data_IF_328260866729
#
_entry.id   IF_328260866729
#
_cell.length_a   1.000
_cell.length_b   1.000
_cell.length_c   1.000
_cell.angle_alpha   90.00
_cell.angle_beta   90.00
_cell.angle_gamma   90.00
#
_symmetry.space_group_name_H-M   'P 1'
#
loop_
_entity.id
_entity.type
_entity.pdbx_description
1 polymer ?
2 non-polymer ?
3 non-polymer ?
4 non-polymer ?
5 water ?
#
# COMPACT_ATOMS: atom_id res chain seq x y z
N UNK A 16 -8.37 -23.11 8.89
CA UNK A 16 -7.46 -23.73 9.90
C UNK A 16 -6.21 -22.86 10.09
N UNK A 17 -5.92 -22.44 11.33
CA UNK A 17 -4.65 -21.77 11.74
C UNK A 17 -4.33 -20.60 10.80
N UNK A 18 -5.18 -19.54 10.72
CA UNK A 18 -4.86 -18.37 9.90
C UNK A 18 -3.73 -17.53 10.50
N UNK A 19 -2.73 -17.11 9.71
CA UNK A 19 -1.59 -16.30 10.20
C UNK A 19 -1.81 -14.82 9.96
N UNK A 20 -2.92 -14.43 9.34
CA UNK A 20 -3.16 -13.01 8.98
C UNK A 20 -4.53 -12.55 9.51
N UNK A 21 -4.78 -12.74 10.80
CA UNK A 21 -6.10 -12.52 11.42
C UNK A 21 -6.07 -11.25 12.29
N UNK A 22 -4.99 -11.03 13.06
CA UNK A 22 -4.95 -9.96 14.10
C UNK A 22 -3.86 -8.96 13.70
N UNK A 23 -4.12 -7.68 13.93
CA UNK A 23 -3.12 -6.61 13.85
C UNK A 23 -2.70 -6.21 15.27
N UNK A 24 -1.39 -6.18 15.48
CA UNK A 24 -0.77 -5.76 16.75
C UNK A 24 0.10 -4.55 16.47
N UNK A 25 0.37 -3.77 17.52
CA UNK A 25 1.38 -2.68 17.47
C UNK A 25 2.73 -3.30 17.10
N UNK A 26 3.36 -2.79 16.05
CA UNK A 26 4.67 -3.27 15.59
C UNK A 26 5.74 -3.06 16.67
N UNK A 27 5.61 -2.03 17.50
CA UNK A 27 6.67 -1.68 18.50
C UNK A 27 6.55 -2.55 19.75
N UNK A 28 5.38 -3.02 20.16
CA UNK A 28 5.21 -3.65 21.50
C UNK A 28 4.30 -4.88 21.49
N UNK A 29 3.52 -5.14 20.43
CA UNK A 29 2.63 -6.33 20.43
C UNK A 29 1.22 -6.11 20.95
N UNK A 30 0.90 -4.91 21.41
CA UNK A 30 -0.47 -4.58 21.86
C UNK A 30 -1.48 -4.98 20.79
N UNK A 31 -2.56 -5.67 21.19
CA UNK A 31 -3.67 -6.05 20.29
C UNK A 31 -4.37 -4.79 19.79
N UNK A 32 -4.53 -4.60 18.48
CA UNK A 32 -5.13 -3.33 17.96
C UNK A 32 -6.37 -3.63 17.13
N UNK A 33 -6.30 -4.49 16.12
CA UNK A 33 -7.46 -4.71 15.25
C UNK A 33 -7.40 -6.09 14.59
N UNK A 34 -8.25 -6.32 13.58
CA UNK A 34 -8.41 -7.63 12.93
C UNK A 34 -8.61 -7.36 11.44
N UNK A 35 -8.21 -8.28 10.58
CA UNK A 35 -8.44 -8.17 9.13
C UNK A 35 -9.96 -8.11 8.89
N UNK A 36 -10.72 -8.87 9.69
CA UNK A 36 -12.20 -8.94 9.58
C UNK A 36 -12.84 -7.56 9.72
N UNK A 37 -12.14 -6.62 10.37
CA UNK A 37 -12.70 -5.29 10.74
C UNK A 37 -12.23 -4.23 9.75
N UNK A 38 -11.56 -4.63 8.67
CA UNK A 38 -11.20 -3.65 7.61
C UNK A 38 -12.48 -3.05 7.04
N UNK A 39 -12.46 -1.77 6.68
CA UNK A 39 -13.64 -1.00 6.19
C UNK A 39 -13.31 -0.33 4.86
N UNK A 40 -13.90 -0.74 3.71
CA UNK A 40 -13.73 -0.01 2.46
C UNK A 40 -14.42 1.35 2.37
N UNK A 41 -13.79 2.41 2.92
CA UNK A 41 -14.27 3.82 2.85
C UNK A 41 -14.05 4.36 1.43
N UNK A 42 -15.10 4.86 0.79
CA UNK A 42 -15.06 5.30 -0.62
C UNK A 42 -14.67 4.19 -1.58
N UNK A 43 -14.82 2.92 -1.19
CA UNK A 43 -14.59 1.76 -2.06
C UNK A 43 -13.21 1.12 -1.90
N UNK A 44 -12.37 1.62 -0.99
CA UNK A 44 -11.04 0.98 -0.73
C UNK A 44 -10.76 1.06 0.76
N UNK A 45 -10.15 0.03 1.34
CA UNK A 45 -9.70 0.07 2.76
C UNK A 45 -8.40 0.90 2.85
N UNK A 46 -7.62 0.99 1.75
CA UNK A 46 -6.33 1.70 1.73
C UNK A 46 -6.51 3.10 1.15
N UNK A 47 -5.96 4.10 1.84
CA UNK A 47 -5.94 5.54 1.44
C UNK A 47 -4.52 6.10 1.63
N UNK A 48 -3.90 6.63 0.58
CA UNK A 48 -2.55 7.25 0.75
C UNK A 48 -2.73 8.76 0.87
N UNK A 49 -2.23 9.34 1.95
CA UNK A 49 -2.51 10.75 2.33
C UNK A 49 -1.23 11.44 2.79
N UNK A 50 -1.21 12.77 2.78
CA UNK A 50 -0.13 13.59 3.37
C UNK A 50 -0.70 14.57 4.36
N UNK A 51 0.03 14.79 5.44
CA UNK A 51 -0.27 15.86 6.44
C UNK A 51 0.38 17.17 5.98
N UNK A 52 0.10 18.30 6.67
CA UNK A 52 0.67 19.58 6.28
C UNK A 52 2.20 19.65 6.39
N UNK A 53 2.84 18.75 7.14
CA UNK A 53 4.32 18.64 7.21
C UNK A 53 4.86 17.84 6.02
N UNK A 54 3.97 17.36 5.13
CA UNK A 54 4.29 16.57 3.92
C UNK A 54 4.62 15.11 4.22
N UNK A 55 4.39 14.63 5.43
CA UNK A 55 4.58 13.19 5.75
C UNK A 55 3.50 12.37 5.03
N UNK A 56 3.93 11.33 4.32
CA UNK A 56 3.00 10.41 3.59
C UNK A 56 2.66 9.26 4.54
N UNK A 57 1.40 8.89 4.56
CA UNK A 57 0.91 7.73 5.33
C UNK A 57 0.08 6.86 4.41
N UNK A 58 0.31 5.55 4.51
CA UNK A 58 -0.58 4.53 3.90
C UNK A 58 -1.56 4.13 4.98
N UNK A 59 -2.79 4.63 4.90
CA UNK A 59 -3.81 4.47 5.97
C UNK A 59 -4.73 3.32 5.57
N UNK A 60 -4.94 2.37 6.49
CA UNK A 60 -6.00 1.34 6.34
C UNK A 60 -7.14 1.75 7.26
N UNK A 61 -8.37 1.73 6.73
CA UNK A 61 -9.58 2.07 7.51
C UNK A 61 -10.14 0.79 8.15
N UNK A 62 -10.43 0.87 9.44
CA UNK A 62 -11.03 -0.21 10.25
C UNK A 62 -12.33 0.31 10.87
N UNK A 63 -13.36 -0.55 10.92
CA UNK A 63 -14.61 -0.18 11.60
C UNK A 63 -14.35 -0.09 13.11
N UNK A 64 -13.40 -0.87 13.60
CA UNK A 64 -13.21 -1.13 15.05
C UNK A 64 -11.73 -1.31 15.29
N UNK A 65 -11.30 -0.91 16.48
CA UNK A 65 -9.94 -1.12 16.99
C UNK A 65 -10.03 -1.04 18.50
N UNK A 66 -9.00 -1.56 19.14
CA UNK A 66 -8.88 -1.63 20.62
C UNK A 66 -7.41 -1.32 20.96
N UNK A 67 -7.11 -1.16 22.24
CA UNK A 67 -5.74 -1.07 22.75
C UNK A 67 -5.09 0.28 22.41
N UNK A 68 -5.88 1.23 21.94
CA UNK A 68 -5.39 2.58 21.59
C UNK A 68 -5.68 3.50 22.77
N UNK A 69 -5.08 4.68 22.74
CA UNK A 69 -5.43 5.80 23.63
C UNK A 69 -5.64 7.02 22.73
N UNK A 70 -6.85 7.55 22.74
CA UNK A 70 -7.29 8.70 21.91
C UNK A 70 -6.98 9.97 22.68
N UNK A 71 -6.23 10.88 22.06
CA UNK A 71 -5.58 12.03 22.75
C UNK A 71 -6.28 13.31 22.30
N UNK A 72 -6.68 14.11 23.27
CA UNK A 72 -7.29 15.43 23.05
C UNK A 72 -8.72 15.31 22.56
N UNK A 73 -9.22 16.39 21.96
CA UNK A 73 -10.59 16.52 21.46
C UNK A 73 -10.53 16.48 19.94
N UNK A 74 -11.62 16.09 19.25
CA UNK A 74 -11.61 16.01 17.81
C UNK A 74 -11.33 17.36 17.14
N UNK A 75 -10.72 17.31 15.95
CA UNK A 75 -10.48 18.48 15.07
C UNK A 75 -10.94 18.11 13.66
N UNK A 76 -11.60 19.03 12.97
CA UNK A 76 -11.91 18.89 11.54
C UNK A 76 -10.80 19.40 10.64
N UNK A 77 -9.76 20.04 11.20
CA UNK A 77 -8.69 20.73 10.42
C UNK A 77 -7.99 19.71 9.51
N UNK A 78 -8.02 19.94 8.21
CA UNK A 78 -7.25 19.14 7.20
C UNK A 78 -7.69 17.67 7.24
N UNK A 79 -8.89 17.34 7.70
CA UNK A 79 -9.36 15.95 7.70
C UNK A 79 -9.26 15.38 6.27
N UNK A 80 -8.69 14.19 6.16
CA UNK A 80 -8.58 13.44 4.89
C UNK A 80 -9.95 12.85 4.49
N UNK A 81 -10.92 12.80 5.39
CA UNK A 81 -12.22 12.13 5.12
C UNK A 81 -13.34 13.14 5.35
N UNK A 82 -14.08 13.43 4.28
CA UNK A 82 -15.11 14.50 4.25
C UNK A 82 -16.11 14.27 5.36
N UNK A 83 -16.37 15.28 6.19
CA UNK A 83 -17.41 15.23 7.23
C UNK A 83 -16.95 14.62 8.53
N UNK A 84 -15.68 14.18 8.66
CA UNK A 84 -15.18 13.56 9.90
C UNK A 84 -14.16 14.46 10.58
N UNK A 85 -14.19 14.46 11.90
CA UNK A 85 -13.21 15.10 12.78
C UNK A 85 -12.30 14.00 13.30
N UNK A 86 -11.05 14.32 13.52
CA UNK A 86 -10.03 13.31 13.93
C UNK A 86 -9.48 13.60 15.32
N UNK A 87 -9.12 12.52 16.00
CA UNK A 87 -8.33 12.50 17.24
C UNK A 87 -7.14 11.57 17.00
N UNK A 88 -5.97 11.98 17.49
CA UNK A 88 -4.74 11.15 17.42
C UNK A 88 -5.01 9.86 18.23
N UNK A 89 -4.66 8.72 17.65
CA UNK A 89 -4.73 7.40 18.29
C UNK A 89 -3.30 6.94 18.54
N UNK A 90 -2.90 6.86 19.81
CA UNK A 90 -1.62 6.21 20.19
C UNK A 90 -1.89 4.76 20.57
N UNK A 91 -0.87 3.93 20.41
CA UNK A 91 -0.81 2.62 21.09
C UNK A 91 -0.98 2.92 22.59
N UNK A 92 -1.98 2.29 23.21
CA UNK A 92 -2.29 2.48 24.63
C UNK A 92 -1.20 1.90 25.49
N UNK A 93 -0.40 0.99 24.94
CA UNK A 93 0.67 0.34 25.73
C UNK A 93 1.95 1.20 25.62
N UNK A 94 2.44 1.43 24.41
CA UNK A 94 3.81 1.98 24.21
C UNK A 94 3.79 3.45 23.78
N UNK A 95 2.64 3.99 23.39
CA UNK A 95 2.54 5.42 23.00
C UNK A 95 2.90 5.67 21.53
N UNK A 96 3.25 4.66 20.75
CA UNK A 96 3.55 4.80 19.30
C UNK A 96 2.32 5.42 18.63
N UNK A 97 2.54 6.39 17.74
CA UNK A 97 1.40 6.98 17.00
C UNK A 97 0.93 5.99 15.93
N UNK A 98 -0.24 5.37 16.09
CA UNK A 98 -0.71 4.31 15.18
C UNK A 98 -1.69 4.85 14.15
N UNK A 99 -2.25 6.03 14.38
CA UNK A 99 -3.20 6.63 13.43
C UNK A 99 -4.17 7.58 14.11
N UNK A 100 -5.42 7.53 13.67
CA UNK A 100 -6.47 8.50 14.07
C UNK A 100 -7.79 7.79 14.24
N UNK A 101 -8.61 8.29 15.15
CA UNK A 101 -10.03 7.94 15.26
C UNK A 101 -10.82 9.07 14.60
N UNK A 102 -11.76 8.70 13.75
CA UNK A 102 -12.60 9.65 13.01
C UNK A 102 -14.01 9.56 13.59
N UNK A 103 -14.66 10.69 13.77
CA UNK A 103 -16.03 10.75 14.30
C UNK A 103 -16.75 11.97 13.74
N UNK A 104 -18.05 12.08 14.02
CA UNK A 104 -18.85 13.27 13.68
C UNK A 104 -19.40 13.20 12.26
N UNK A 105 -19.19 12.10 11.55
CA UNK A 105 -19.63 11.97 10.15
C UNK A 105 -20.88 11.13 10.02
N UNK A 106 -21.08 10.52 8.87
CA UNK A 106 -22.31 9.77 8.51
C UNK A 106 -21.92 8.50 7.73
N UNK A 107 -22.46 7.35 8.13
CA UNK A 107 -22.42 6.07 7.37
C UNK A 107 -20.97 5.74 6.97
N UNK A 108 -20.07 5.39 7.91
CA UNK A 108 -20.37 5.31 9.33
C UNK A 108 -20.16 6.64 10.07
N UNK A 109 -20.70 6.75 11.29
CA UNK A 109 -20.47 7.94 12.14
C UNK A 109 -18.99 7.98 12.53
N UNK A 110 -18.39 6.81 12.77
CA UNK A 110 -17.00 6.69 13.28
C UNK A 110 -16.23 5.54 12.60
N UNK A 111 -14.91 5.65 12.59
CA UNK A 111 -13.98 4.57 12.14
C UNK A 111 -12.57 4.96 12.58
N UNK A 112 -11.63 4.04 12.36
CA UNK A 112 -10.21 4.26 12.64
C UNK A 112 -9.45 4.26 11.32
N UNK A 113 -8.55 5.23 11.18
CA UNK A 113 -7.55 5.22 10.11
C UNK A 113 -6.20 4.90 10.71
N UNK A 114 -5.69 3.70 10.47
CA UNK A 114 -4.43 3.25 11.11
C UNK A 114 -3.34 3.18 10.06
N UNK A 115 -2.12 3.52 10.48
CA UNK A 115 -0.93 3.56 9.60
C UNK A 115 -0.41 2.12 9.43
N UNK A 116 -0.56 1.58 8.23
CA UNK A 116 -0.39 0.13 7.98
C UNK A 116 1.02 -0.30 8.42
N UNK A 117 2.06 0.49 8.15
CA UNK A 117 3.45 0.05 8.42
C UNK A 117 3.78 0.13 9.92
N UNK A 118 2.87 0.61 10.76
CA UNK A 118 3.10 0.67 12.22
C UNK A 118 2.37 -0.49 12.92
N UNK A 119 1.79 -1.38 12.14
CA UNK A 119 1.11 -2.58 12.66
C UNK A 119 1.88 -3.81 12.19
N UNK A 120 1.70 -4.92 12.91
CA UNK A 120 2.16 -6.25 12.49
C UNK A 120 0.98 -7.21 12.41
N UNK A 121 0.87 -7.96 11.31
CA UNK A 121 -0.25 -8.88 11.08
C UNK A 121 0.15 -10.31 11.43
N UNK A 122 -0.75 -11.06 12.06
CA UNK A 122 -0.40 -12.41 12.51
C UNK A 122 -1.59 -13.17 13.08
N UNK A 123 -1.32 -14.39 13.60
CA UNK A 123 -2.38 -15.31 14.00
C UNK A 123 -3.19 -14.82 15.21
N UNK A 124 -4.43 -15.31 15.34
CA UNK A 124 -5.43 -14.89 16.35
C UNK A 124 -4.93 -15.16 17.78
N UNK B 20 19.28 -4.48 -12.84
CA UNK B 20 19.84 -3.18 -12.36
C UNK B 20 20.21 -3.31 -10.87
N UNK B 21 19.19 -3.50 -10.04
CA UNK B 21 19.34 -3.59 -8.56
C UNK B 21 19.17 -5.02 -8.09
N UNK B 22 20.09 -5.51 -7.24
CA UNK B 22 20.03 -6.88 -6.69
C UNK B 22 19.97 -6.82 -5.16
N UNK B 23 19.41 -7.85 -4.57
CA UNK B 23 19.45 -8.06 -3.11
C UNK B 23 20.41 -9.22 -2.82
N UNK B 24 21.38 -8.95 -1.98
CA UNK B 24 22.39 -9.94 -1.59
C UNK B 24 22.16 -10.31 -0.14
N UNK B 25 22.60 -11.50 0.24
CA UNK B 25 22.68 -11.90 1.66
C UNK B 25 23.57 -10.90 2.39
N UNK B 26 23.06 -10.29 3.45
CA UNK B 26 23.82 -9.25 4.19
C UNK B 26 25.06 -9.88 4.84
N UNK B 27 24.99 -11.17 5.21
CA UNK B 27 26.08 -11.84 5.95
C UNK B 27 27.21 -12.27 5.01
N UNK B 28 26.94 -12.72 3.79
CA UNK B 28 28.04 -13.31 2.95
C UNK B 28 28.10 -12.71 1.55
N UNK B 29 27.07 -11.97 1.13
CA UNK B 29 27.08 -11.26 -0.16
C UNK B 29 26.55 -12.08 -1.32
N UNK B 30 26.11 -13.31 -1.08
CA UNK B 30 25.55 -14.12 -2.18
C UNK B 30 24.37 -13.36 -2.79
N UNK B 31 24.26 -13.29 -4.12
CA UNK B 31 23.04 -12.80 -4.81
C UNK B 31 21.84 -13.70 -4.43
N UNK B 32 20.75 -13.08 -4.00
CA UNK B 32 19.52 -13.81 -3.59
C UNK B 32 18.32 -13.45 -4.47
N UNK B 33 18.05 -12.17 -4.69
CA UNK B 33 16.90 -11.78 -5.51
C UNK B 33 17.16 -10.44 -6.16
N UNK B 34 16.16 -9.90 -6.86
CA UNK B 34 16.28 -8.72 -7.78
C UNK B 34 15.13 -7.76 -7.45
N UNK B 35 15.33 -6.45 -7.57
CA UNK B 35 14.22 -5.48 -7.43
C UNK B 35 13.13 -5.75 -8.48
N UNK B 36 13.53 -6.22 -9.65
CA UNK B 36 12.61 -6.53 -10.78
C UNK B 36 11.60 -7.61 -10.32
N UNK B 37 11.94 -8.41 -9.32
CA UNK B 37 11.14 -9.58 -8.88
C UNK B 37 10.27 -9.23 -7.69
N UNK B 38 10.24 -7.97 -7.26
CA UNK B 38 9.36 -7.57 -6.14
C UNK B 38 7.91 -7.84 -6.54
N UNK B 39 7.14 -8.39 -5.61
CA UNK B 39 5.79 -8.92 -5.86
C UNK B 39 4.81 -8.30 -4.87
N UNK B 40 3.84 -7.46 -5.31
CA UNK B 40 2.86 -6.89 -4.39
C UNK B 40 1.75 -7.88 -4.02
N UNK B 41 2.00 -8.74 -3.04
CA UNK B 41 1.02 -9.72 -2.49
C UNK B 41 0.00 -8.97 -1.64
N UNK B 42 -1.29 -9.13 -1.95
CA UNK B 42 -2.38 -8.39 -1.30
C UNK B 42 -2.27 -6.89 -1.49
N UNK B 43 -1.53 -6.42 -2.49
CA UNK B 43 -1.42 -4.99 -2.82
C UNK B 43 -0.17 -4.32 -2.26
N UNK B 44 0.70 -5.01 -1.52
CA UNK B 44 1.98 -4.39 -1.07
C UNK B 44 3.09 -5.40 -1.16
N UNK B 45 4.31 -4.99 -1.51
CA UNK B 45 5.47 -5.92 -1.41
C UNK B 45 5.97 -6.05 0.04
N UNK B 46 5.70 -5.07 0.90
CA UNK B 46 6.13 -5.10 2.32
C UNK B 46 4.97 -5.57 3.20
N UNK B 47 5.25 -6.55 4.05
CA UNK B 47 4.33 -7.12 5.05
C UNK B 47 5.07 -7.14 6.38
N UNK B 48 4.60 -6.42 7.36
CA UNK B 48 5.07 -6.60 8.76
C UNK B 48 4.16 -7.65 9.42
N UNK B 49 4.77 -8.71 9.93
CA UNK B 49 4.05 -9.92 10.37
C UNK B 49 4.63 -10.36 11.74
N UNK B 50 3.86 -11.15 12.48
CA UNK B 50 4.36 -11.81 13.70
C UNK B 50 3.99 -13.29 13.63
N UNK B 51 4.88 -14.12 14.15
CA UNK B 51 4.67 -15.58 14.24
C UNK B 51 3.98 -15.91 15.57
N UNK B 52 3.57 -17.19 15.79
CA UNK B 52 2.91 -17.57 17.02
C UNK B 52 3.77 -17.40 18.28
N UNK B 53 5.09 -17.33 18.15
CA UNK B 53 6.04 -17.07 19.28
C UNK B 53 6.13 -15.55 19.53
N UNK B 54 5.42 -14.74 18.74
CA UNK B 54 5.42 -13.26 18.90
C UNK B 54 6.62 -12.57 18.27
N UNK B 55 7.43 -13.28 17.51
CA UNK B 55 8.59 -12.64 16.81
C UNK B 55 8.05 -11.82 15.65
N UNK B 56 8.49 -10.58 15.51
CA UNK B 56 8.02 -9.67 14.42
C UNK B 56 9.08 -9.63 13.33
N UNK B 57 8.65 -9.69 12.07
CA UNK B 57 9.51 -9.64 10.88
C UNK B 57 8.93 -8.65 9.88
N UNK B 58 9.81 -7.92 9.21
CA UNK B 58 9.38 -7.07 8.06
C UNK B 58 9.81 -7.82 6.80
N UNK B 59 8.83 -8.35 6.09
CA UNK B 59 9.02 -9.27 4.93
C UNK B 59 8.78 -8.46 3.66
N UNK B 60 9.63 -8.64 2.66
CA UNK B 60 9.38 -8.18 1.28
C UNK B 60 9.11 -9.42 0.43
N UNK B 61 8.10 -9.34 -0.44
CA UNK B 61 7.69 -10.47 -1.31
C UNK B 61 8.41 -10.35 -2.65
N UNK B 62 8.99 -11.46 -3.08
CA UNK B 62 9.66 -11.60 -4.40
C UNK B 62 9.07 -12.80 -5.12
N UNK B 63 8.90 -12.74 -6.43
CA UNK B 63 8.38 -13.85 -7.25
C UNK B 63 9.36 -15.02 -7.20
N UNK B 64 10.65 -14.71 -7.32
CA UNK B 64 11.75 -15.70 -7.47
C UNK B 64 12.89 -15.29 -6.54
N UNK B 65 13.78 -16.25 -6.31
CA UNK B 65 15.06 -16.05 -5.63
C UNK B 65 16.01 -17.12 -6.10
N UNK B 66 17.27 -16.95 -5.76
CA UNK B 66 18.31 -17.95 -6.02
C UNK B 66 19.25 -17.98 -4.81
N UNK B 67 20.05 -19.03 -4.72
CA UNK B 67 21.13 -19.11 -3.72
C UNK B 67 20.60 -19.42 -2.32
N UNK B 68 19.31 -19.77 -2.18
CA UNK B 68 18.77 -20.17 -0.86
C UNK B 68 18.80 -21.70 -0.72
N UNK B 69 18.56 -22.20 0.48
CA UNK B 69 18.30 -23.62 0.76
C UNK B 69 17.01 -23.67 1.57
N UNK B 70 15.98 -24.29 1.03
CA UNK B 70 14.66 -24.48 1.68
C UNK B 70 14.73 -25.75 2.52
N UNK B 71 14.34 -25.64 3.79
CA UNK B 71 14.57 -26.70 4.80
C UNK B 71 13.21 -27.21 5.25
N UNK B 72 13.04 -28.53 5.28
CA UNK B 72 11.85 -29.17 5.84
C UNK B 72 10.75 -29.30 4.80
N UNK B 73 9.66 -29.92 5.20
CA UNK B 73 8.46 -30.10 4.35
C UNK B 73 7.61 -28.85 4.48
N UNK B 74 6.86 -28.47 3.45
CA UNK B 74 6.00 -27.29 3.55
C UNK B 74 4.95 -27.47 4.64
N UNK B 75 4.59 -26.37 5.32
CA UNK B 75 3.54 -26.34 6.37
C UNK B 75 2.52 -25.27 6.03
N UNK B 76 1.23 -25.55 6.26
CA UNK B 76 0.16 -24.56 6.16
C UNK B 76 -0.07 -23.83 7.47
N UNK B 77 0.54 -24.32 8.57
CA UNK B 77 0.23 -23.83 9.95
C UNK B 77 0.59 -22.35 10.04
N UNK B 78 -0.39 -21.50 10.34
CA UNK B 78 -0.19 -20.05 10.63
C UNK B 78 0.49 -19.36 9.46
N UNK B 79 0.27 -19.84 8.24
CA UNK B 79 0.79 -19.14 7.04
C UNK B 79 0.34 -17.68 7.08
N UNK B 80 1.25 -16.76 6.82
CA UNK B 80 0.92 -15.31 6.69
C UNK B 80 0.15 -15.04 5.39
N UNK B 81 0.18 -15.95 4.42
CA UNK B 81 -0.46 -15.74 3.11
C UNK B 81 -1.45 -16.87 2.89
N UNK B 82 -2.74 -16.52 2.91
CA UNK B 82 -3.86 -17.47 2.81
C UNK B 82 -3.72 -18.28 1.53
N UNK B 83 -3.81 -19.61 1.63
CA UNK B 83 -3.80 -20.54 0.49
C UNK B 83 -2.40 -21.00 0.15
N UNK B 84 -1.38 -20.59 0.91
CA UNK B 84 0.03 -20.99 0.68
C UNK B 84 0.55 -21.77 1.89
N UNK B 85 1.40 -22.77 1.60
CA UNK B 85 2.25 -23.46 2.58
C UNK B 85 3.64 -22.81 2.57
N UNK B 86 4.33 -22.84 3.70
CA UNK B 86 5.65 -22.20 3.83
C UNK B 86 6.74 -23.22 4.16
N UNK B 87 7.95 -22.89 3.72
CA UNK B 87 9.21 -23.59 4.03
C UNK B 87 10.25 -22.55 4.45
N UNK B 88 11.03 -22.81 5.49
CA UNK B 88 12.12 -21.88 5.93
C UNK B 88 13.17 -21.79 4.81
N UNK B 89 13.63 -20.59 4.52
CA UNK B 89 14.68 -20.31 3.50
C UNK B 89 15.94 -19.80 4.18
N UNK B 90 17.02 -20.57 4.12
CA UNK B 90 18.36 -20.14 4.56
C UNK B 90 19.18 -19.68 3.35
N UNK B 91 20.12 -18.77 3.56
CA UNK B 91 21.24 -18.60 2.60
C UNK B 91 21.93 -19.94 2.38
N UNK B 92 22.03 -20.38 1.13
CA UNK B 92 22.65 -21.67 0.76
C UNK B 92 24.13 -21.65 1.07
N UNK B 93 24.72 -20.45 1.07
CA UNK B 93 26.18 -20.28 1.17
C UNK B 93 26.58 -20.18 2.64
N UNK B 94 25.90 -19.34 3.43
CA UNK B 94 26.33 -19.05 4.83
C UNK B 94 25.34 -19.52 5.90
N UNK B 95 24.13 -19.92 5.54
CA UNK B 95 23.14 -20.45 6.51
C UNK B 95 22.30 -19.37 7.20
N UNK B 96 22.48 -18.08 6.90
CA UNK B 96 21.65 -16.99 7.48
C UNK B 96 20.18 -17.24 7.18
N UNK B 97 19.28 -17.08 8.14
CA UNK B 97 17.82 -17.25 7.88
C UNK B 97 17.32 -16.01 7.13
N UNK B 98 16.99 -16.14 5.84
CA UNK B 98 16.65 -14.97 5.02
C UNK B 98 15.15 -14.84 4.84
N UNK B 99 14.36 -15.89 5.11
CA UNK B 99 12.89 -15.79 5.04
C UNK B 99 12.24 -17.15 4.83
N UNK B 100 11.27 -17.17 3.93
CA UNK B 100 10.39 -18.33 3.67
C UNK B 100 10.04 -18.40 2.19
N UNK B 101 9.82 -19.61 1.73
CA UNK B 101 9.24 -19.87 0.39
C UNK B 101 7.80 -20.31 0.58
N UNK B 102 6.91 -19.83 -0.27
CA UNK B 102 5.45 -20.07 -0.22
C UNK B 102 5.09 -20.85 -1.48
N UNK B 103 4.25 -21.87 -1.33
CA UNK B 103 3.86 -22.72 -2.48
C UNK B 103 2.43 -23.22 -2.28
N UNK B 104 1.86 -23.82 -3.33
CA UNK B 104 0.58 -24.52 -3.29
C UNK B 104 -0.60 -23.59 -3.48
N UNK B 105 -0.35 -22.34 -3.87
CA UNK B 105 -1.42 -21.36 -4.17
C UNK B 105 -1.70 -21.25 -5.66
N UNK B 106 -2.34 -20.14 -6.05
CA UNK B 106 -2.66 -19.83 -7.47
C UNK B 106 -2.40 -18.33 -7.70
N UNK B 107 -1.74 -17.98 -8.79
CA UNK B 107 -1.53 -16.60 -9.28
C UNK B 107 -0.99 -15.72 -8.16
N UNK B 108 0.28 -15.89 -7.72
CA UNK B 108 1.16 -16.93 -8.27
C UNK B 108 1.08 -18.24 -7.49
N UNK B 109 1.61 -19.32 -8.06
CA UNK B 109 1.65 -20.61 -7.36
C UNK B 109 2.65 -20.54 -6.23
N UNK B 110 3.75 -19.80 -6.44
CA UNK B 110 4.91 -19.76 -5.52
C UNK B 110 5.49 -18.34 -5.45
N UNK B 111 6.12 -18.01 -4.33
CA UNK B 111 6.85 -16.75 -4.14
C UNK B 111 7.64 -16.88 -2.83
N UNK B 112 8.48 -15.91 -2.58
CA UNK B 112 9.31 -15.80 -1.38
C UNK B 112 8.88 -14.60 -0.57
N UNK B 113 8.90 -14.80 0.74
CA UNK B 113 8.87 -13.69 1.72
C UNK B 113 10.24 -13.59 2.37
N UNK B 114 11.01 -12.57 2.01
CA UNK B 114 12.40 -12.42 2.51
C UNK B 114 12.45 -11.29 3.53
N UNK B 115 13.26 -11.49 4.57
CA UNK B 115 13.43 -10.52 5.67
C UNK B 115 14.32 -9.38 5.19
N UNK B 116 13.71 -8.21 5.00
CA UNK B 116 14.36 -7.06 4.35
C UNK B 116 15.67 -6.72 5.08
N UNK B 117 15.68 -6.75 6.41
CA UNK B 117 16.85 -6.36 7.23
C UNK B 117 18.03 -7.31 7.07
N UNK B 118 17.82 -8.47 6.47
CA UNK B 118 18.87 -9.52 6.31
C UNK B 118 19.41 -9.53 4.90
N UNK B 119 18.97 -8.58 4.10
CA UNK B 119 19.43 -8.41 2.70
C UNK B 119 20.15 -7.08 2.60
N UNK B 120 21.01 -6.97 1.60
CA UNK B 120 21.69 -5.72 1.25
C UNK B 120 21.37 -5.43 -0.22
N UNK B 121 20.81 -4.27 -0.51
CA UNK B 121 20.48 -3.90 -1.91
C UNK B 121 21.67 -3.18 -2.51
N UNK B 122 21.98 -3.48 -3.77
CA UNK B 122 23.09 -2.81 -4.45
C UNK B 122 23.09 -3.11 -5.94
N UNK B 123 23.94 -2.41 -6.72
CA UNK B 123 23.99 -2.63 -8.17
C UNK B 123 24.47 -4.06 -8.52
N UNK B 124 23.98 -4.58 -9.64
CA UNK B 124 24.28 -5.93 -10.17
C UNK B 124 25.77 -6.06 -10.53
N UNK C 18 -10.93 19.26 3.47
CA UNK C 18 -9.89 20.28 3.67
C UNK C 18 -8.46 19.71 3.53
N UNK C 19 -8.28 18.42 3.78
CA UNK C 19 -6.97 17.73 3.65
C UNK C 19 -6.82 17.04 2.31
N UNK C 20 -7.75 17.26 1.36
CA UNK C 20 -7.70 16.66 0.01
C UNK C 20 -7.74 17.77 -1.05
N UNK C 21 -6.78 18.71 -1.01
CA UNK C 21 -6.71 19.86 -1.95
C UNK C 21 -5.59 19.66 -2.98
N UNK C 22 -4.47 19.01 -2.62
CA UNK C 22 -3.31 18.82 -3.54
C UNK C 22 -3.14 17.32 -3.79
N UNK C 23 -2.90 16.95 -5.04
CA UNK C 23 -2.80 15.54 -5.48
C UNK C 23 -1.34 15.32 -5.90
N UNK C 24 -0.73 14.27 -5.34
CA UNK C 24 0.72 14.00 -5.48
C UNK C 24 0.91 12.55 -5.90
N UNK C 25 2.06 12.25 -6.51
CA UNK C 25 2.48 10.87 -6.80
C UNK C 25 2.55 10.08 -5.49
N UNK C 26 1.84 8.96 -5.40
CA UNK C 26 1.82 8.08 -4.20
C UNK C 26 3.22 7.55 -3.91
N UNK C 27 4.04 7.30 -4.94
CA UNK C 27 5.34 6.59 -4.78
C UNK C 27 6.41 7.57 -4.29
N UNK C 28 6.39 8.84 -4.73
CA UNK C 28 7.53 9.75 -4.42
C UNK C 28 7.06 11.12 -3.90
N UNK C 29 5.79 11.48 -4.05
CA UNK C 29 5.25 12.74 -3.51
C UNK C 29 5.33 13.93 -4.46
N UNK C 30 5.84 13.73 -5.67
CA UNK C 30 5.82 14.79 -6.72
C UNK C 30 4.42 15.42 -6.80
N UNK C 31 4.34 16.75 -6.78
CA UNK C 31 3.07 17.51 -6.90
C UNK C 31 2.57 17.35 -8.32
N UNK C 32 1.30 16.96 -8.50
CA UNK C 32 0.75 16.72 -9.87
C UNK C 32 -0.40 17.70 -10.18
N UNK C 33 -1.41 17.80 -9.31
CA UNK C 33 -2.54 18.70 -9.57
C UNK C 33 -3.25 19.11 -8.27
N UNK C 34 -4.37 19.83 -8.42
CA UNK C 34 -5.06 20.43 -7.26
C UNK C 34 -6.56 20.46 -7.55
N UNK C 35 -7.33 20.53 -6.48
CA UNK C 35 -8.81 20.42 -6.52
C UNK C 35 -9.37 21.55 -7.39
N UNK C 36 -8.73 22.72 -7.43
CA UNK C 36 -9.14 23.86 -8.31
C UNK C 36 -9.28 23.41 -9.78
N UNK C 37 -8.48 22.42 -10.20
CA UNK C 37 -8.42 22.00 -11.63
C UNK C 37 -9.25 20.73 -11.85
N UNK C 38 -9.89 20.22 -10.80
CA UNK C 38 -10.68 18.98 -10.91
C UNK C 38 -11.84 19.27 -11.85
N UNK C 39 -12.23 18.28 -12.65
CA UNK C 39 -13.50 18.35 -13.42
C UNK C 39 -14.52 17.39 -12.82
N UNK C 40 -15.57 17.87 -12.13
CA UNK C 40 -16.63 16.97 -11.63
C UNK C 40 -17.57 16.51 -12.76
N UNK C 41 -18.04 15.26 -12.73
CA UNK C 41 -19.18 14.78 -13.56
C UNK C 41 -20.28 14.33 -12.60
N UNK C 45 -16.78 13.23 -8.19
CA UNK C 45 -15.48 13.76 -8.67
C UNK C 45 -14.66 12.62 -9.31
N UNK C 46 -14.80 11.38 -8.82
CA UNK C 46 -14.08 10.20 -9.37
C UNK C 46 -15.01 9.44 -10.31
N UNK C 47 -14.51 9.13 -11.51
CA UNK C 47 -15.18 8.30 -12.55
C UNK C 47 -14.65 6.87 -12.46
N UNK C 48 -15.55 5.91 -12.22
CA UNK C 48 -15.24 4.46 -12.07
C UNK C 48 -15.21 3.82 -13.47
N UNK C 49 -14.08 3.24 -13.84
CA UNK C 49 -13.82 2.71 -15.22
C UNK C 49 -13.20 1.32 -15.10
N UNK C 50 -13.41 0.48 -16.11
CA UNK C 50 -12.79 -0.86 -16.21
C UNK C 50 -11.88 -0.88 -17.45
N UNK C 51 -10.63 -1.33 -17.33
CA UNK C 51 -9.79 -1.55 -18.54
C UNK C 51 -10.35 -2.79 -19.24
N UNK C 52 -9.87 -3.14 -20.45
CA UNK C 52 -10.38 -4.32 -21.15
C UNK C 52 -10.16 -5.64 -20.40
N UNK C 53 -9.24 -5.70 -19.44
CA UNK C 53 -9.00 -6.88 -18.58
C UNK C 53 -10.01 -6.90 -17.42
N UNK C 54 -10.85 -5.86 -17.31
CA UNK C 54 -11.87 -5.72 -16.24
C UNK C 54 -11.29 -5.22 -14.92
N UNK C 55 -10.04 -4.77 -14.89
CA UNK C 55 -9.46 -4.16 -13.66
C UNK C 55 -10.13 -2.80 -13.42
N UNK C 57 -10.50 1.00 -12.04
CA UNK C 57 -9.83 2.26 -11.65
C UNK C 57 -10.89 3.27 -11.21
N UNK C 58 -10.56 4.04 -10.19
CA UNK C 58 -11.17 5.36 -9.91
C UNK C 58 -10.27 6.40 -10.59
N UNK C 59 -10.78 7.04 -11.63
CA UNK C 59 -10.06 8.10 -12.39
C UNK C 59 -10.53 9.47 -11.90
N UNK C 60 -9.60 10.38 -11.63
CA UNK C 60 -9.90 11.81 -11.41
C UNK C 60 -9.47 12.60 -12.65
N UNK C 61 -10.35 13.44 -13.19
CA UNK C 61 -10.07 14.27 -14.39
C UNK C 61 -9.68 15.68 -13.94
N UNK C 62 -8.56 16.19 -14.46
CA UNK C 62 -8.02 17.54 -14.16
C UNK C 62 -7.82 18.30 -15.47
N UNK C 63 -8.13 19.60 -15.49
CA UNK C 63 -7.96 20.46 -16.67
C UNK C 63 -6.46 20.69 -16.88
N UNK C 64 -5.70 20.79 -15.78
CA UNK C 64 -4.26 21.13 -15.81
C UNK C 64 -3.52 20.19 -14.87
N UNK C 65 -2.24 19.91 -15.16
CA UNK C 65 -1.38 19.15 -14.24
C UNK C 65 0.06 19.60 -14.47
N UNK C 66 0.92 19.21 -13.54
CA UNK C 66 2.37 19.48 -13.64
C UNK C 66 3.12 18.23 -13.19
N UNK C 67 4.42 18.22 -13.45
CA UNK C 67 5.34 17.21 -12.90
C UNK C 67 5.18 15.85 -13.56
N UNK C 68 4.43 15.76 -14.66
CA UNK C 68 4.31 14.47 -15.40
C UNK C 68 5.33 14.46 -16.54
N UNK C 69 5.49 13.29 -17.15
CA UNK C 69 6.17 13.14 -18.45
C UNK C 69 5.22 12.35 -19.34
N UNK C 70 4.76 12.99 -20.43
CA UNK C 70 3.82 12.37 -21.41
C UNK C 70 4.66 11.63 -22.45
N UNK C 71 4.42 10.34 -22.64
CA UNK C 71 5.35 9.48 -23.44
C UNK C 71 4.56 8.91 -24.62
N UNK C 72 5.16 8.87 -25.81
CA UNK C 72 4.65 8.11 -26.96
C UNK C 72 3.59 8.85 -27.75
N UNK C 73 3.07 8.21 -28.80
CA UNK C 73 2.07 8.79 -29.71
C UNK C 73 0.68 8.54 -29.12
N UNK C 74 -0.30 9.43 -29.39
CA UNK C 74 -1.66 9.22 -28.89
C UNK C 74 -2.27 7.92 -29.45
N UNK C 75 -3.15 7.27 -28.67
CA UNK C 75 -3.94 6.10 -29.10
C UNK C 75 -5.43 6.35 -28.77
N UNK C 76 -6.32 5.91 -29.66
CA UNK C 76 -7.77 5.87 -29.40
C UNK C 76 -8.21 4.56 -28.76
N UNK C 77 -7.31 3.57 -28.68
CA UNK C 77 -7.63 2.17 -28.26
C UNK C 77 -8.29 2.16 -26.88
N UNK C 78 -9.54 1.70 -26.80
CA UNK C 78 -10.28 1.47 -25.53
C UNK C 78 -10.33 2.75 -24.67
N UNK C 79 -10.27 3.93 -25.30
CA UNK C 79 -10.36 5.20 -24.56
C UNK C 79 -11.64 5.19 -23.71
N UNK C 80 -11.53 5.54 -22.43
CA UNK C 80 -12.70 5.66 -21.52
C UNK C 80 -13.53 6.90 -21.86
N UNK C 81 -13.01 7.82 -22.66
CA UNK C 81 -13.71 9.10 -22.96
C UNK C 81 -13.91 9.16 -24.48
N UNK C 82 -15.16 9.07 -24.92
CA UNK C 82 -15.53 8.99 -26.35
C UNK C 82 -14.96 10.21 -27.09
N UNK C 83 -14.22 9.98 -28.18
CA UNK C 83 -13.70 11.06 -29.05
C UNK C 83 -12.39 11.66 -28.53
N UNK C 84 -11.75 11.03 -27.54
CA UNK C 84 -10.40 11.43 -27.07
C UNK C 84 -9.40 10.31 -27.33
N UNK C 85 -8.20 10.71 -27.75
CA UNK C 85 -7.00 9.84 -27.80
C UNK C 85 -6.19 10.07 -26.53
N UNK C 86 -5.50 9.03 -26.07
CA UNK C 86 -4.74 9.10 -24.80
C UNK C 86 -3.24 8.90 -25.07
N UNK C 87 -2.44 9.48 -24.19
CA UNK C 87 -0.97 9.33 -24.09
C UNK C 87 -0.66 8.99 -22.64
N UNK C 88 0.27 8.09 -22.39
CA UNK C 88 0.67 7.66 -21.03
C UNK C 88 1.28 8.86 -20.30
N UNK C 89 0.85 9.08 -19.05
CA UNK C 89 1.40 10.12 -18.15
C UNK C 89 2.18 9.42 -17.04
N UNK C 90 3.51 9.58 -17.03
CA UNK C 90 4.36 9.10 -15.92
C UNK C 90 4.65 10.26 -14.95
N UNK C 91 4.90 9.91 -13.71
CA UNK C 91 5.52 10.84 -12.75
C UNK C 91 6.90 11.25 -13.30
N UNK C 92 7.16 12.56 -13.41
CA UNK C 92 8.44 13.06 -13.93
C UNK C 92 9.57 12.82 -12.95
N UNK C 93 9.24 12.57 -11.68
CA UNK C 93 10.26 12.45 -10.62
C UNK C 93 10.70 10.98 -10.52
N UNK C 94 9.73 10.04 -10.45
CA UNK C 94 10.07 8.62 -10.14
C UNK C 94 9.68 7.68 -11.27
N UNK C 95 8.93 8.12 -12.28
CA UNK C 95 8.55 7.24 -13.40
C UNK C 95 7.29 6.41 -13.18
N UNK C 96 6.64 6.49 -12.02
CA UNK C 96 5.35 5.77 -11.74
C UNK C 96 4.31 6.13 -12.82
N UNK C 97 3.56 5.14 -13.31
CA UNK C 97 2.45 5.40 -14.26
C UNK C 97 1.27 6.00 -13.49
N UNK C 98 0.96 7.29 -13.67
CA UNK C 98 -0.09 7.96 -12.85
C UNK C 98 -1.42 8.04 -13.61
N UNK C 99 -1.39 7.88 -14.92
CA UNK C 99 -2.61 7.98 -15.74
C UNK C 99 -2.32 8.35 -17.18
N UNK C 100 -3.17 9.19 -17.75
CA UNK C 100 -3.16 9.51 -19.21
C UNK C 100 -3.47 10.97 -19.44
N UNK C 101 -2.97 11.50 -20.54
CA UNK C 101 -3.37 12.81 -21.09
C UNK C 101 -4.29 12.52 -22.26
N UNK C 102 -5.42 13.21 -22.28
CA UNK C 102 -6.48 13.01 -23.31
C UNK C 102 -6.49 14.24 -24.21
N UNK C 103 -6.68 14.02 -25.51
CA UNK C 103 -6.64 15.12 -26.51
C UNK C 103 -7.51 14.73 -27.69
N UNK C 104 -7.75 15.71 -28.57
CA UNK C 104 -8.45 15.54 -29.85
C UNK C 104 -9.95 15.62 -29.68
N UNK C 105 -10.45 15.99 -28.49
CA UNK C 105 -11.90 16.14 -28.27
C UNK C 105 -12.37 17.60 -28.39
N UNK C 106 -13.54 17.89 -27.81
CA UNK C 106 -14.14 19.24 -27.73
C UNK C 106 -14.76 19.43 -26.34
N UNK C 107 -14.54 20.59 -25.72
CA UNK C 107 -15.17 21.03 -24.44
C UNK C 107 -15.04 19.93 -23.38
N UNK C 108 -13.83 19.66 -22.83
CA UNK C 108 -12.60 20.34 -23.25
C UNK C 108 -11.87 19.62 -24.38
N UNK C 109 -10.94 20.30 -25.04
CA UNK C 109 -10.11 19.69 -26.10
C UNK C 109 -9.18 18.68 -25.43
N UNK C 110 -8.67 19.01 -24.24
CA UNK C 110 -7.63 18.21 -23.54
C UNK C 110 -7.89 18.20 -22.02
N UNK C 111 -7.41 17.14 -21.37
CA UNK C 111 -7.46 17.01 -19.89
C UNK C 111 -6.57 15.83 -19.52
N UNK C 112 -6.34 15.69 -18.22
CA UNK C 112 -5.57 14.57 -17.64
C UNK C 112 -6.54 13.69 -16.87
N UNK C 113 -6.46 12.39 -17.11
CA UNK C 113 -7.18 11.36 -16.36
C UNK C 113 -6.20 10.60 -15.51
N UNK C 114 -6.20 10.84 -14.20
CA UNK C 114 -5.17 10.25 -13.29
C UNK C 114 -5.84 9.19 -12.41
N UNK C 115 -5.08 8.14 -12.12
CA UNK C 115 -5.55 6.95 -11.36
C UNK C 115 -5.56 7.31 -9.88
N UNK C 116 -6.73 7.29 -9.24
CA UNK C 116 -6.87 7.51 -7.77
C UNK C 116 -5.86 6.64 -6.99
N UNK C 117 -5.68 5.36 -7.36
CA UNK C 117 -4.84 4.41 -6.59
C UNK C 117 -3.35 4.74 -6.74
N UNK C 118 -2.99 5.66 -7.64
CA UNK C 118 -1.57 6.02 -7.90
C UNK C 118 -1.27 7.39 -7.30
N UNK C 119 -2.26 8.02 -6.67
CA UNK C 119 -2.09 9.37 -6.10
C UNK C 119 -2.22 9.31 -4.59
N UNK C 120 -1.72 10.37 -3.95
CA UNK C 120 -1.93 10.69 -2.53
C UNK C 120 -2.53 12.10 -2.44
N UNK C 121 -3.41 12.34 -1.48
CA UNK C 121 -4.08 13.66 -1.32
C UNK C 121 -3.59 14.31 -0.03
N UNK C 122 -3.41 15.62 -0.05
CA UNK C 122 -3.10 16.39 1.18
C UNK C 122 -3.59 17.83 1.11
N UNK C 123 -3.45 18.57 2.22
CA UNK C 123 -3.90 19.96 2.29
C UNK C 123 -3.04 20.88 1.41
N UNK C 124 -3.55 22.06 1.05
CA UNK C 124 -2.80 23.11 0.31
C UNK C 124 -1.64 23.64 1.17
#
# INVERSE_FOLDING_TARGET
>A
AMPLDAGGQNSTQMVLAPGASIFRCRQCGQTISRRDWLLPMGGDHEHVVFNPAGMIFRVWCFSLAQGLRLIGAPSGEFSWFKGYDWTIALCGQCGSHLGWHYEGGSQPQTFFGLIKDRLAEGPAD
>B
AMPLDAGGQNSTQMVLAPGASIFRCRQCGQTISRRDWLLPMGGDHEHVVFNPAGMIFRVWCFSLAQGLRLIGAPSGEFSWFKGYDWTIALCGQCGSHLGWHYEGGSQPQTFFGLIKDRLAEGPAD
>C
AMPLDAGGQNSTQMVLAPGASIFRCRQCGQTISRRDWLLPMGGDHEHVVFNPAGMIFRVWCFSLAQGLRLIGAPSGEFSWFKGYDWTIALCGQCGSHLGWHYEGGSQPQTFFGLIKDRLAEGPAD
#
